data_IF_586643613213
#
_entry.id   IF_586643613213
#
_cell.length_a   1.000
_cell.length_b   1.000
_cell.length_c   1.000
_cell.angle_alpha   90.00
_cell.angle_beta   90.00
_cell.angle_gamma   90.00
#
_symmetry.space_group_name_H-M   'P 1'
#
loop_
_entity.id
_entity.type
_entity.pdbx_description
1 polymer ?
#
# COMPACT_ATOMS: atom_id res chain seq x y z
N UNK A 1 -21.94 -8.41 1.04
CA UNK A 1 -21.02 -7.63 0.45
C UNK A 1 -21.28 -6.45 -0.39
N UNK A 2 -21.95 -5.69 -1.06
CA UNK A 2 -21.96 -4.28 -1.60
C UNK A 2 -21.62 -3.34 -0.91
N UNK A 3 -21.86 -3.24 0.44
CA UNK A 3 -21.24 -2.40 1.00
C UNK A 3 -19.41 -2.24 1.13
N UNK A 4 -19.11 -3.53 1.40
CA UNK A 4 -17.49 -3.26 1.17
C UNK A 4 -16.80 -2.91 -0.20
N UNK A 5 -17.36 -3.84 -0.87
CA UNK A 5 -16.96 -3.02 -2.67
C UNK A 5 -17.05 -1.85 -2.88
N UNK A 6 -18.03 -0.90 -2.20
CA UNK A 6 -18.22 0.24 -2.28
C UNK A 6 -17.51 1.13 -1.40
N UNK A 7 -16.98 0.50 -0.54
CA UNK A 7 -15.95 1.22 0.39
C UNK A 7 -14.66 1.08 -0.68
N UNK A 8 -13.84 0.03 -1.22
CA UNK A 8 -13.18 -0.05 -1.82
C UNK A 8 -13.24 0.80 -3.07
N UNK A 9 -14.00 0.85 -3.87
CA UNK A 9 -14.15 1.83 -4.79
C UNK A 9 -13.76 3.34 -4.57
N UNK A 10 -14.93 3.83 -3.20
CA UNK A 10 -14.41 5.18 -2.58
C UNK A 10 -12.88 5.43 -2.73
N UNK A 11 -12.36 4.54 -1.76
CA UNK A 11 -10.76 4.60 -1.58
C UNK A 11 -9.58 4.97 -2.31
N UNK A 12 -10.13 3.72 -3.65
CA UNK A 12 -9.32 4.32 -4.65
C UNK A 12 -9.72 5.82 -5.68
N UNK A 13 -11.44 5.82 -5.74
CA UNK A 13 -11.38 7.52 -5.76
C UNK A 13 -11.37 8.44 -5.32
N UNK A 14 -10.86 8.38 -3.76
CA UNK A 14 -10.16 9.04 -3.22
C UNK A 14 -8.45 9.42 -3.83
N UNK A 15 -7.69 8.50 -3.98
CA UNK A 15 -6.52 7.90 -3.92
C UNK A 15 -6.41 8.67 -5.07
N UNK A 16 -7.13 8.00 -6.31
CA UNK A 16 -6.71 8.73 -7.90
C UNK A 16 -7.47 10.20 -8.62
N UNK A 17 -8.60 10.31 -7.57
CA UNK A 17 -9.66 11.42 -7.84
C UNK A 17 -9.16 12.58 -7.37
N UNK A 18 -9.07 12.93 -6.08
CA UNK A 18 -9.60 13.59 -4.76
C UNK A 18 -7.81 14.30 -4.44
N UNK A 19 -6.62 13.53 -4.41
CA UNK A 19 -5.36 14.04 -3.72
C UNK A 19 -4.92 14.75 -5.03
N UNK A 20 -4.10 15.97 -4.34
CA UNK A 20 -3.22 17.06 -5.31
C UNK A 20 -2.61 16.00 -5.93
N UNK A 21 -2.33 17.20 -6.85
CA UNK A 21 -1.15 16.15 -8.22
C UNK A 21 -0.25 15.15 -7.57
N UNK A 22 0.36 16.10 -6.77
CA UNK A 22 2.05 15.07 -6.36
C UNK A 22 1.70 14.20 -5.56
N UNK A 23 0.80 14.08 -4.50
CA UNK A 23 0.50 12.92 -3.96
C UNK A 23 0.08 11.72 -4.70
N UNK A 24 -1.51 12.42 -5.81
CA UNK A 24 -1.88 11.60 -6.87
C UNK A 24 -0.95 10.92 -7.70
N UNK A 25 -0.11 11.50 -8.36
CA UNK A 25 0.70 10.90 -9.21
C UNK A 25 1.63 10.04 -8.57
N UNK A 26 2.37 10.40 -6.94
CA UNK A 26 3.07 9.33 -6.55
C UNK A 26 1.83 8.01 -6.37
N UNK A 27 0.73 8.03 -5.51
CA UNK A 27 -0.06 6.93 -5.32
C UNK A 27 -0.23 6.10 -6.64
N UNK A 28 -0.31 6.71 -7.71
CA UNK A 28 -0.52 5.70 -8.48
C UNK A 28 0.62 5.08 -9.13
N UNK A 29 1.76 5.59 -9.23
CA UNK A 29 3.30 5.01 -9.62
C UNK A 29 3.23 3.79 -8.01
N UNK A 30 2.92 4.26 -6.82
CA UNK A 30 2.83 2.84 -5.88
C UNK A 30 1.94 1.98 -6.01
N UNK A 31 1.16 2.13 -6.37
CA UNK A 31 -0.05 1.51 -6.86
C UNK A 31 0.43 0.56 -8.48
N UNK A 32 1.03 1.06 -8.79
CA UNK A 32 1.73 0.47 -10.50
C UNK A 32 3.14 -0.72 -9.84
N UNK A 33 3.63 -0.05 -9.23
CA UNK A 33 5.06 -0.90 -9.00
C UNK A 33 4.45 -1.94 -7.89
N UNK A 34 3.52 -1.67 -6.80
CA UNK A 34 2.53 -3.33 -6.44
C UNK A 34 1.65 -4.23 -7.56
N UNK A 35 1.26 -3.37 -7.89
CA UNK A 35 0.56 -4.32 -9.45
C UNK A 35 0.98 -5.28 -10.46
N UNK A 36 2.76 -4.78 -10.21
CA UNK A 36 3.66 -5.35 -11.39
C UNK A 36 3.84 -6.79 -11.00
N UNK A 37 3.63 -7.35 -9.89
CA UNK A 37 3.19 -8.09 -8.96
C UNK A 37 2.92 -9.25 -9.83
N UNK A 38 1.61 -8.79 -10.51
CA UNK A 38 0.93 -9.73 -11.91
C UNK A 38 1.72 -10.20 -12.58
N UNK A 39 2.65 -9.93 -13.05
CA UNK A 39 3.70 -9.84 -14.30
C UNK A 39 4.79 -10.95 -13.60
N UNK A 40 5.01 -10.92 -12.76
CA UNK A 40 5.76 -12.04 -12.49
C UNK A 40 5.02 -12.59 -11.69
N UNK A 41 4.16 -13.43 -11.56
CA UNK A 41 2.93 -14.48 -10.82
C UNK A 41 3.63 -15.62 -11.15
N UNK A 42 4.21 -16.32 -11.25
CA UNK A 42 4.90 -17.42 -11.36
C UNK A 42 5.99 -17.68 -10.52
N UNK A 43 6.38 -16.59 -9.80
CA UNK A 43 7.29 -16.50 -8.82
C UNK A 43 6.64 -16.24 -7.39
N UNK A 44 7.33 -17.04 -6.24
CA UNK A 44 6.50 -16.91 -4.96
C UNK A 44 6.57 -16.06 -4.73
N UNK A 45 7.54 -14.93 -4.39
CA UNK A 45 7.95 -13.66 -3.83
C UNK A 45 6.70 -12.48 -4.42
N UNK A 46 6.21 -13.02 -5.93
CA UNK A 46 5.06 -12.13 -6.36
C UNK A 46 3.54 -12.14 -6.02
N UNK A 47 3.97 -13.69 -5.78
CA UNK A 47 2.17 -13.65 -5.30
C UNK A 47 2.22 -13.76 -3.84
N UNK A 48 3.18 -13.51 -2.65
CA UNK A 48 3.69 -13.11 -1.70
C UNK A 48 3.04 -11.18 -1.77
N UNK A 49 3.83 -10.49 -2.48
CA UNK A 49 3.37 -9.49 -2.46
C UNK A 49 2.06 -9.05 -3.53
N UNK A 50 1.26 -10.17 -3.62
CA UNK A 50 -0.42 -10.06 -3.91
C UNK A 50 -0.61 -10.26 -3.00
N UNK A 51 -1.21 -11.29 -2.19
CA UNK A 51 -1.61 -11.59 -1.20
C UNK A 51 -1.27 -10.08 0.31
N UNK A 52 -0.34 -9.81 0.24
CA UNK A 52 -0.23 -8.81 1.54
C UNK A 52 -0.76 -7.52 0.82
N UNK A 53 -1.03 -7.10 -0.46
CA UNK A 53 -1.18 -6.11 -0.84
C UNK A 53 -2.95 -6.16 -1.23
N UNK A 54 -3.28 -7.36 -1.54
CA UNK A 54 -4.97 -7.92 -1.10
C UNK A 54 -5.44 -7.32 -0.08
N UNK A 55 -4.58 -8.38 1.15
CA UNK A 55 -5.07 -7.97 2.36
C UNK A 55 -5.09 -6.58 3.27
N UNK A 56 -3.96 -5.77 2.76
CA UNK A 56 -3.69 -4.15 3.16
C UNK A 56 -5.09 -3.82 2.68
N UNK A 57 -5.16 -3.85 1.66
CA UNK A 57 -6.98 -3.33 0.88
C UNK A 57 -8.17 -3.55 1.31
N UNK A 58 -8.41 -4.85 2.10
CA UNK A 58 -9.26 -5.28 3.05
C UNK A 58 -9.00 -4.76 4.23
N UNK A 59 -7.78 -4.56 5.05
CA UNK A 59 -7.50 -4.05 6.23
C UNK A 59 -8.36 -2.37 6.04
N UNK A 60 -7.89 -1.62 5.25
CA UNK A 60 -7.90 -0.23 4.92
C UNK A 60 -9.55 -0.08 4.25
N UNK A 61 -10.25 -1.09 4.18
CA UNK A 61 -11.35 -1.42 3.20
C UNK A 61 -12.40 -1.29 5.07
N UNK A 62 -12.27 -1.84 5.81
CA UNK A 62 -12.55 -2.20 7.20
C UNK A 62 -12.65 -1.01 7.71
N UNK A 63 -11.65 -0.50 8.11
CA UNK A 63 -10.39 0.98 8.52
C UNK A 63 -12.10 2.39 8.06
N UNK A 64 -12.08 2.17 6.85
CA UNK A 64 -12.83 2.70 6.41
C UNK A 64 -14.40 2.99 6.78
N UNK A 65 -14.72 1.71 5.82
CA UNK A 65 -16.38 1.29 7.06
C UNK A 65 -16.61 1.90 7.78
N UNK A 66 -15.93 2.15 9.06
CA UNK A 66 -15.84 2.49 10.71
C UNK A 66 -15.97 4.22 11.20
N UNK A 67 -14.68 4.31 10.08
CA UNK A 67 -14.21 5.61 10.96
C UNK A 67 -14.18 6.96 9.26
N UNK A 68 -14.77 6.41 8.08
CA UNK A 68 -14.25 6.74 6.98
C UNK A 68 -12.25 7.15 6.61
N UNK A 69 -12.02 8.01 5.90
CA UNK A 69 -11.07 7.97 5.44
C UNK A 69 -10.46 8.72 5.70
N UNK A 70 -9.24 8.56 7.01
CA UNK A 70 -8.58 9.20 7.80
C UNK A 70 -6.89 8.61 7.68
N UNK A 71 -6.08 9.72 8.60
CA UNK A 71 -4.86 9.35 8.16
C UNK A 71 -4.28 7.85 8.93
N UNK A 72 -5.31 7.05 9.42
CA UNK A 72 -5.13 5.72 9.82
C UNK A 72 -5.12 4.58 9.13
N UNK A 73 -5.36 4.84 8.20
CA UNK A 73 -5.39 4.14 6.87
C UNK A 73 -4.20 3.49 6.74
N UNK A 74 -3.57 4.07 6.70
CA UNK A 74 -2.01 3.16 6.49
C UNK A 74 -1.25 1.62 7.46
N UNK A 75 -2.17 2.24 8.29
CA UNK A 75 -2.22 1.20 9.22
C UNK A 75 -1.93 -0.32 8.61
N UNK A 76 -2.82 -0.45 7.46
CA UNK A 76 -2.78 -1.81 6.16
C UNK A 76 -1.10 -1.96 6.16
N UNK A 77 -0.46 -1.00 5.71
CA UNK A 77 0.51 -1.00 5.22
C UNK A 77 1.64 -1.98 6.33
N UNK A 78 1.21 -2.09 7.97
CA UNK A 78 1.95 -2.85 8.36
C UNK A 78 2.29 -4.34 7.89
N UNK A 79 1.31 -4.96 7.09
CA UNK A 79 1.73 -6.31 6.83
C UNK A 79 3.01 -6.61 5.50
N UNK A 80 3.42 -5.17 5.41
CA UNK A 80 4.84 -4.67 4.38
C UNK A 80 6.30 -5.50 5.38
N UNK A 81 5.96 -5.12 6.36
CA UNK A 81 7.30 -5.56 7.48
C UNK A 81 7.26 -7.41 7.18
N UNK A 82 6.40 -7.92 7.58
CA UNK A 82 7.07 -9.72 7.87
C UNK A 82 7.13 -9.81 6.54
N UNK A 83 6.11 -9.14 5.40
CA UNK A 83 6.89 -9.37 4.03
C UNK A 83 8.06 -9.20 3.64
N UNK A 84 8.64 -8.44 3.68
CA UNK A 84 10.19 -8.01 3.51
C UNK A 84 11.29 -8.58 4.51
N UNK A 85 10.75 -8.80 5.31
CA UNK A 85 11.35 -9.75 6.22
C UNK A 85 11.49 -11.20 6.11
N UNK A 86 10.27 -11.62 5.48
CA UNK A 86 10.75 -13.20 4.33
C UNK A 86 11.42 -12.68 3.36
N UNK A 87 11.30 -11.67 2.36
CA UNK A 87 11.72 -11.24 1.11
C UNK A 87 13.76 -11.69 1.72
N UNK A 88 14.15 -10.47 2.26
CA UNK A 88 15.01 -10.52 2.93
C UNK A 88 16.08 -12.16 2.82
N UNK A 89 15.07 -13.31 3.39
CA UNK A 89 15.69 -14.46 3.89
C UNK A 89 15.67 -15.33 2.82
N UNK A 90 15.44 -14.57 1.45
CA UNK A 90 15.50 -15.21 -0.27
C UNK A 90 16.28 -14.57 -1.04
N UNK A 91 16.99 -13.69 -0.18
CA UNK A 91 17.91 -13.05 -1.21
C UNK A 91 18.80 -13.39 -2.47
N UNK A 92 18.97 -14.67 -1.88
CA UNK A 92 19.79 -15.80 -3.28
C UNK A 92 19.10 -16.30 -4.13
N UNK A 93 18.19 -16.00 -3.84
CA UNK A 93 16.98 -16.91 -4.89
C UNK A 93 16.16 -15.61 -5.55
N UNK A 94 16.16 -14.64 -4.99
CA UNK A 94 15.89 -13.77 -5.85
C UNK A 94 16.49 -12.87 -6.78
N UNK A 95 18.32 -12.94 -6.19
CA UNK A 95 19.05 -12.70 -7.25
C UNK A 95 19.51 -13.60 -7.91
N UNK A 96 18.88 -14.98 -8.40
CA UNK A 96 18.75 -15.73 -9.55
C UNK A 96 18.04 -14.79 -11.18
N UNK A 97 17.35 -14.28 -10.74
CA UNK A 97 16.24 -13.74 -11.34
C UNK A 97 16.23 -11.73 -11.49
N UNK A 98 17.22 -11.24 -12.23
CA UNK A 98 17.27 -10.04 -12.08
C UNK A 98 16.36 -8.93 -12.48
N UNK A 99 15.55 -9.64 -13.69
CA UNK A 99 14.14 -8.60 -13.78
C UNK A 99 13.20 -8.28 -12.30
N UNK A 100 13.08 -9.62 -11.84
CA UNK A 100 12.28 -9.79 -10.35
C UNK A 100 13.42 -9.09 -9.38
N UNK A 101 14.65 -9.58 -9.00
CA UNK A 101 15.09 -8.26 -8.24
C UNK A 101 15.46 -7.04 -8.93
N UNK A 102 15.45 -6.33 -9.41
CA UNK A 102 15.06 -5.05 -10.05
C UNK A 102 13.75 -4.50 -9.58
N UNK A 103 13.11 -5.31 -9.75
CA UNK A 103 11.39 -4.81 -9.13
C UNK A 103 11.15 -5.07 -8.19
N UNK A 104 11.74 -6.09 -7.30
CA UNK A 104 11.71 -6.03 -5.86
C UNK A 104 12.53 -4.96 -4.96
N UNK A 105 13.73 -4.36 -5.76
CA UNK A 105 14.25 -3.21 -5.17
C UNK A 105 13.62 -2.15 -5.74
N UNK A 106 12.94 -1.62 -6.47
CA UNK A 106 11.71 -0.56 -6.93
C UNK A 106 10.59 -1.12 -5.62
N UNK A 107 10.10 -1.60 -5.38
CA UNK A 107 9.10 -2.34 -4.70
C UNK A 107 9.41 -1.79 -3.43
N UNK A 108 10.62 -1.99 -2.42
CA UNK A 108 11.02 -1.98 -1.48
C UNK A 108 11.37 -0.17 -0.99
N UNK A 109 11.67 0.05 -2.00
CA UNK A 109 11.88 1.94 -2.06
C UNK A 109 10.88 2.12 -1.85
N UNK A 110 10.18 2.05 -2.86
CA UNK A 110 8.46 2.70 -3.02
C UNK A 110 7.69 2.83 -1.56
N UNK A 111 7.98 1.41 -1.22
CA UNK A 111 6.78 0.69 -0.08
C UNK A 111 7.48 1.47 1.03
N UNK A 112 9.17 1.59 1.69
CA UNK A 112 9.94 1.91 2.49
C UNK A 112 9.56 3.98 2.70
N UNK A 113 9.29 4.70 1.50
CA UNK A 113 8.74 5.59 1.49
C UNK A 113 7.64 6.05 1.82
N UNK A 114 6.46 5.41 1.50
CA UNK A 114 5.59 5.06 1.61
C UNK A 114 5.07 5.18 3.18
N UNK A 115 5.89 3.83 3.75
CA UNK A 115 5.72 3.71 4.90
C UNK A 115 6.27 4.73 5.86
N UNK A 116 7.22 5.37 5.82
CA UNK A 116 7.19 6.74 6.35
C UNK A 116 6.32 7.89 6.39
N UNK A 117 5.41 7.82 5.56
CA UNK A 117 4.43 8.54 5.26
C UNK A 117 3.34 8.36 6.07
N UNK A 118 3.41 7.01 6.03
CA UNK A 118 2.06 5.94 6.71
C UNK A 118 2.12 6.41 8.39
N UNK A 119 3.71 6.26 9.08
CA UNK A 119 3.82 6.03 9.74
C UNK A 119 3.83 7.50 10.87
N UNK A 120 4.27 8.61 9.89
CA UNK A 120 3.92 9.65 10.18
C UNK A 120 2.34 10.59 10.59
N UNK A 121 1.68 9.89 9.70
CA UNK A 121 0.26 10.10 9.53
C UNK A 121 -0.56 9.22 10.51
N UNK A 122 -0.24 8.02 10.91
CA UNK A 122 -0.51 7.63 12.19
C UNK A 122 -0.06 7.71 13.90
N UNK A 123 1.05 8.69 13.39
CA UNK A 123 1.35 9.37 14.61
C UNK A 123 0.50 10.65 15.11
N UNK A 124 0.32 11.44 13.63
CA UNK A 124 -0.80 12.48 13.81
C UNK A 124 -1.95 11.80 14.08
N UNK A 125 -2.67 11.18 13.71
CA UNK A 125 -3.66 10.12 14.32
C UNK A 125 -3.91 10.13 15.52
N UNK A 126 -2.90 9.30 15.99
CA UNK A 126 -2.78 9.40 17.38
C UNK A 126 -2.73 10.47 18.13
N UNK A 127 -2.25 11.46 17.94
CA UNK A 127 -2.09 12.88 18.27
C UNK A 127 -3.02 13.81 18.15
N UNK A 128 -4.18 12.78 17.65
CA UNK A 128 -5.55 13.77 18.02
C UNK A 128 -5.95 13.91 16.61
N UNK A 129 -5.33 14.23 15.23
CA UNK A 129 -5.51 14.68 14.13
C UNK A 129 -6.32 13.74 13.63
N UNK A 130 -8.07 14.70 13.58
CA UNK A 130 -9.00 12.92 12.80
C UNK A 130 -9.19 13.75 11.47
N UNK A 131 -8.90 14.60 10.74
CA UNK A 131 -9.06 15.18 9.61
C UNK A 131 -8.80 14.55 8.36
N UNK A 132 -10.05 14.04 7.59
CA UNK A 132 -9.26 13.88 6.15
C UNK A 132 -8.64 14.34 5.21
N UNK A 133 -7.42 13.54 5.02
CA UNK A 133 -6.05 13.69 4.12
C UNK A 133 -6.48 14.59 3.02
N UNK A 134 -7.76 14.20 2.20
CA UNK A 134 -8.15 15.07 1.11
C UNK A 134 -9.00 16.33 1.02
N UNK A 135 -9.55 16.58 2.50
CA UNK A 135 -10.04 17.80 2.72
C UNK A 135 -9.13 18.57 3.32
N UNK A 136 -8.87 19.31 3.17
CA UNK A 136 -8.26 20.81 3.17
C UNK A 136 -9.79 21.94 3.67
N UNK A 137 -10.09 22.69 4.21
CA UNK A 137 -10.75 23.51 4.19
C UNK A 137 -10.82 25.01 3.23
#
# INVERSE_FOLDING_TARGET
>A
MMGFVTNVLKIFGVVFLRFRPVPRVWNVWLVGVNLMCLYFIGHIEAQVVLVTTLMSVVVQAIIYGRIGFTRVLGIGHLLWIPMFAWMAARIDSIGAHPELQAWLIVLAVTNAVSFAIDITDVTRFVKGERTPHYRWS
#
